data_IF_687062068349
#
_entry.id   IF_687062068349
#
_cell.length_a   1.000
_cell.length_b   1.000
_cell.length_c   1.000
_cell.angle_alpha   90.00
_cell.angle_beta   90.00
_cell.angle_gamma   90.00
#
_symmetry.space_group_name_H-M   'P 1'
#
loop_
_entity.id
_entity.type
_entity.pdbx_description
1 polymer ?
#
# COMPACT_ATOMS: atom_id res chain seq x y z
N UNK A 1 -5.67 -23.67 23.39
CA UNK A 1 -6.40 -22.83 22.35
C UNK A 1 -5.82 -22.69 21.16
N UNK A 2 -6.21 -23.04 20.15
CA UNK A 2 -6.00 -23.11 18.60
C UNK A 2 -5.41 -21.15 18.37
N UNK A 3 -4.74 -20.60 17.93
CA UNK A 3 -4.11 -19.30 18.11
C UNK A 3 -4.94 -18.55 16.60
N UNK A 4 -5.71 -17.80 16.62
CA UNK A 4 -6.33 -17.23 15.51
C UNK A 4 -4.82 -16.17 15.18
N UNK A 5 -5.25 -16.12 13.57
CA UNK A 5 -3.90 -15.36 12.88
C UNK A 5 -4.98 -14.93 11.63
N UNK A 6 -4.36 -13.45 11.46
CA UNK A 6 -5.09 -13.23 10.10
C UNK A 6 -4.23 -14.16 8.57
N UNK A 7 -4.80 -14.56 8.08
CA UNK A 7 -4.33 -15.46 6.52
C UNK A 7 -4.64 -14.17 5.11
N UNK A 8 -3.11 -13.68 4.72
CA UNK A 8 -3.82 -13.17 3.44
C UNK A 8 -5.11 -13.96 2.16
N UNK A 9 -5.57 -13.59 1.99
CA UNK A 9 -6.50 -14.31 1.12
C UNK A 9 -6.85 -13.69 -0.06
N UNK A 10 -6.33 -12.28 -0.37
CA UNK A 10 -6.20 -11.28 -1.93
C UNK A 10 -5.36 -10.62 -1.91
N UNK A 11 -4.82 -10.04 -3.08
CA UNK A 11 -3.82 -9.24 -2.58
C UNK A 11 -4.33 -8.37 -4.11
N UNK A 12 -3.96 -6.65 -4.03
CA UNK A 12 -4.25 -6.15 -5.38
C UNK A 12 -3.17 -4.71 -5.56
N UNK A 13 -3.48 -4.34 -6.41
CA UNK A 13 -1.91 -3.55 -6.44
C UNK A 13 -2.73 -2.19 -7.90
N UNK A 14 -2.21 -1.35 -7.75
CA UNK A 14 -2.20 0.12 -8.88
C UNK A 14 -0.70 0.52 -8.87
N UNK A 15 -0.61 0.97 -10.29
CA UNK A 15 0.40 1.69 -10.62
C UNK A 15 -0.15 2.55 -11.04
N UNK A 16 0.57 4.35 -11.21
CA UNK A 16 0.35 5.04 -12.41
C UNK A 16 0.79 4.66 -14.18
N UNK A 17 0.10 5.17 -14.62
CA UNK A 17 0.36 5.02 -16.21
C UNK A 17 1.79 5.32 -16.76
N UNK A 18 1.69 6.48 -16.25
CA UNK A 18 3.06 7.35 -16.52
C UNK A 18 4.50 7.36 -16.13
N UNK A 19 5.15 6.97 -16.94
CA UNK A 19 6.30 6.21 -16.82
C UNK A 19 7.47 7.16 -16.75
N UNK A 20 8.89 7.60 -15.60
CA UNK A 20 9.85 7.92 -15.86
C UNK A 20 11.10 7.17 -15.80
N UNK A 21 11.72 7.33 -16.94
CA UNK A 21 12.89 5.95 -17.48
C UNK A 21 14.24 6.85 -16.75
N UNK A 22 15.24 5.99 -16.57
CA UNK A 22 16.60 6.77 -16.32
C UNK A 22 16.81 8.03 -17.07
N UNK A 23 16.83 7.60 -18.67
CA UNK A 23 17.18 8.45 -19.46
C UNK A 23 16.53 9.87 -19.53
N UNK A 24 15.21 9.80 -19.55
CA UNK A 24 14.42 10.68 -18.94
C UNK A 24 14.66 11.93 -17.61
N UNK A 25 15.46 10.93 -16.58
CA UNK A 25 16.41 11.48 -15.62
C UNK A 25 17.30 12.33 -16.07
N UNK A 26 17.86 11.22 -16.43
CA UNK A 26 19.30 12.18 -17.38
C UNK A 26 19.18 13.43 -18.19
N UNK A 27 17.90 14.00 -18.59
CA UNK A 27 17.52 15.17 -18.85
C UNK A 27 17.33 16.51 -18.13
N UNK A 28 16.91 16.09 -16.66
CA UNK A 28 16.96 16.92 -15.68
C UNK A 28 17.90 16.62 -15.14
N UNK A 29 18.94 15.73 -14.10
CA UNK A 29 20.00 16.22 -13.81
C UNK A 29 20.87 15.32 -14.22
N UNK A 30 22.39 15.77 -13.82
CA UNK A 30 23.56 15.05 -13.98
C UNK A 30 23.66 13.74 -13.78
N UNK A 31 22.91 12.62 -14.64
CA UNK A 31 22.93 11.30 -14.55
C UNK A 31 22.82 10.56 -15.43
N UNK A 32 22.87 9.14 -15.17
CA UNK A 32 22.87 8.28 -16.43
C UNK A 32 22.26 7.22 -15.48
N UNK A 33 21.96 5.66 -16.80
CA UNK A 33 20.73 4.69 -16.53
C UNK A 33 22.11 3.68 -15.94
N UNK A 34 23.62 3.36 -16.30
CA UNK A 34 24.42 2.56 -15.86
C UNK A 34 24.84 3.15 -14.14
N UNK A 35 24.80 4.32 -14.27
CA UNK A 35 25.00 5.25 -12.68
C UNK A 35 23.92 4.82 -11.43
N UNK A 36 22.74 4.53 -12.22
CA UNK A 36 21.58 4.40 -11.43
C UNK A 36 20.97 3.18 -10.65
N UNK A 37 21.34 2.59 -12.10
CA UNK A 37 21.44 0.88 -12.05
C UNK A 37 22.19 0.23 -11.02
N UNK A 38 23.32 0.56 -11.29
CA UNK A 38 24.25 0.04 -10.66
C UNK A 38 24.21 0.49 -8.52
N UNK A 39 23.85 1.36 -8.25
CA UNK A 39 23.23 2.07 -7.32
C UNK A 39 21.96 1.52 -6.54
N UNK A 40 21.30 1.10 -7.15
CA UNK A 40 19.65 0.61 -6.83
C UNK A 40 19.39 -0.03 -7.85
N UNK A 41 19.46 -0.54 -8.64
CA UNK A 41 18.55 -1.82 -9.55
C UNK A 41 17.49 -0.91 -10.01
N UNK A 42 17.00 0.23 -10.03
CA UNK A 42 15.96 0.69 -10.78
C UNK A 42 16.11 1.33 -11.83
N UNK A 43 15.18 0.28 -12.93
CA UNK A 43 15.61 1.24 -14.63
C UNK A 43 14.12 2.25 -14.30
N UNK A 44 13.18 2.18 -13.81
CA UNK A 44 11.68 3.12 -14.24
C UNK A 44 11.60 3.41 -12.93
N UNK A 45 10.15 4.39 -12.89
CA UNK A 45 9.41 4.75 -11.74
C UNK A 45 8.00 5.69 -12.15
N UNK A 46 6.86 4.78 -12.12
CA UNK A 46 6.07 5.19 -11.80
C UNK A 46 5.75 6.68 -11.26
N UNK A 47 4.90 7.35 -12.21
CA UNK A 47 4.64 8.74 -11.68
C UNK A 47 2.96 9.31 -11.67
N UNK A 48 2.69 9.34 -10.62
CA UNK A 48 1.14 10.08 -10.24
C UNK A 48 1.10 11.72 -10.98
N UNK A 49 -0.05 11.52 -11.87
CA UNK A 49 -0.19 12.54 -12.56
C UNK A 49 -0.90 13.75 -11.73
N UNK A 50 -1.31 13.24 -10.29
CA UNK A 50 -1.49 14.92 -9.35
C UNK A 50 -3.28 14.62 -9.73
N UNK A 51 -3.65 14.75 -10.57
CA UNK A 51 -5.32 14.99 -10.94
C UNK A 51 -6.62 13.66 -10.62
N UNK A 52 -5.98 12.45 -11.49
CA UNK A 52 -6.72 10.90 -11.48
C UNK A 52 -6.45 10.45 -10.32
N UNK A 53 -4.80 10.34 -10.05
CA UNK A 53 -3.78 9.61 -9.55
C UNK A 53 -3.34 10.46 -8.25
N UNK A 54 -4.05 10.24 -7.15
CA UNK A 54 -3.69 10.30 -5.97
C UNK A 54 -3.54 9.44 -5.16
N UNK A 55 -2.92 9.49 -3.58
CA UNK A 55 -2.97 8.56 -2.59
C UNK A 55 -4.30 8.00 -2.52
N UNK A 56 -5.35 8.73 -2.37
CA UNK A 56 -6.30 7.93 -1.73
C UNK A 56 -6.99 7.24 -3.39
N UNK A 57 -7.03 7.53 -4.57
CA UNK A 57 -7.88 7.40 -5.52
C UNK A 57 -7.10 5.89 -6.00
N UNK A 58 -5.37 5.97 -5.77
CA UNK A 58 -4.89 4.49 -6.19
C UNK A 58 -5.18 3.83 -4.88
N UNK A 59 -5.40 4.04 -3.42
CA UNK A 59 -5.51 3.30 -2.67
C UNK A 59 -6.98 2.72 -3.02
N UNK A 60 -7.84 3.26 -3.52
CA UNK A 60 -9.21 2.34 -4.10
C UNK A 60 -9.08 1.63 -4.84
N UNK A 61 -8.05 1.40 -5.62
CA UNK A 61 -8.32 0.67 -7.12
C UNK A 61 -7.22 -0.15 -6.53
N UNK A 62 -6.03 -0.19 -5.77
CA UNK A 62 -5.41 -1.22 -5.11
C UNK A 62 -6.15 -1.80 -4.09
N UNK A 63 -6.89 -1.37 -3.60
CA UNK A 63 -8.27 -2.17 -2.42
C UNK A 63 -9.18 -2.72 -3.32
N UNK A 64 -9.96 -2.69 -4.33
CA UNK A 64 -10.92 -3.11 -4.97
C UNK A 64 -10.18 -4.15 -5.91
N UNK A 65 -9.01 -4.65 -6.48
CA UNK A 65 -8.45 -5.47 -7.31
C UNK A 65 -8.25 -6.38 -6.01
N UNK A 66 -7.70 -6.01 -4.75
CA UNK A 66 -7.82 -7.00 -3.37
C UNK A 66 -8.64 -7.91 -3.13
N UNK A 67 -9.95 -7.47 -3.11
CA UNK A 67 -11.26 -7.82 -2.55
C UNK A 67 -11.73 -8.15 -3.73
N UNK A 68 -11.34 -7.90 -5.13
CA UNK A 68 -11.99 -9.10 -6.33
C UNK A 68 -11.03 -10.44 -6.16
N UNK A 69 -9.82 -10.21 -6.03
CA UNK A 69 -8.96 -11.63 -6.20
C UNK A 69 -9.07 -12.32 -4.39
N UNK A 70 -9.90 -11.83 -4.06
CA UNK A 70 -10.10 -12.61 -2.52
C UNK A 70 -11.51 -12.90 -2.75
N UNK A 71 -12.61 -12.68 -3.37
CA UNK A 71 -13.49 -13.12 -3.80
C UNK A 71 -14.57 -12.69 -2.98
N UNK A 72 -14.58 -12.11 -2.35
CA UNK A 72 -15.29 -11.59 -0.81
C UNK A 72 -15.90 -10.53 -1.36
N UNK A 73 -17.42 -10.35 -0.25
CA UNK A 73 -18.15 -9.26 -0.26
C UNK A 73 -17.74 -8.30 0.13
N UNK A 74 -17.47 -7.13 -0.45
CA UNK A 74 -16.92 -5.62 0.49
C UNK A 74 -17.77 -5.69 1.57
N UNK A 75 -18.82 -5.70 1.75
CA UNK A 75 -19.59 -5.37 3.33
C UNK A 75 -19.41 -6.46 4.38
N UNK A 76 -18.63 -7.48 4.27
CA UNK A 76 -17.98 -8.52 5.32
C UNK A 76 -16.89 -7.70 6.33
N UNK A 77 -16.16 -6.47 5.23
CA UNK A 77 -15.35 -6.43 5.87
C UNK A 77 -15.63 -5.38 7.36
N UNK A 78 -14.78 -5.83 8.25
CA UNK A 78 -14.65 -5.13 9.77
C UNK A 78 -13.64 -4.36 9.99
N UNK A 79 -12.77 -4.22 8.72
CA UNK A 79 -11.50 -3.44 9.35
C UNK A 79 -10.64 -2.65 7.91
N UNK A 80 -10.54 -1.46 8.04
CA UNK A 80 -9.78 -0.84 7.00
C UNK A 80 -8.52 -0.32 7.62
N UNK A 81 -7.38 -0.36 7.37
CA UNK A 81 -5.52 -0.03 7.86
C UNK A 81 -5.45 0.84 6.79
N UNK A 82 -5.18 1.99 6.27
CA UNK A 82 -4.12 2.11 5.18
C UNK A 82 -3.00 3.16 5.73
N UNK A 83 -2.22 2.93 4.72
CA UNK A 83 -0.51 3.26 5.49
C UNK A 83 -0.14 3.90 4.54
N UNK A 84 -0.01 5.57 4.83
CA UNK A 84 0.59 6.56 4.03
C UNK A 84 1.49 7.66 4.82
N UNK A 85 2.05 8.29 3.93
CA UNK A 85 3.50 9.74 4.26
C UNK A 85 2.81 10.77 3.53
N UNK A 86 1.88 10.25 2.43
CA UNK A 86 2.13 11.45 1.07
C UNK A 86 0.26 11.38 1.20
N UNK A 87 -0.71 11.63 1.86
CA UNK A 87 -2.05 11.42 1.74
C UNK A 87 -2.36 12.36 1.24
N UNK A 88 -3.13 12.62 0.04
CA UNK A 88 -3.45 13.95 -0.50
C UNK A 88 -4.51 14.49 0.05
N UNK A 89 -5.37 14.30 1.38
CA UNK A 89 -5.91 15.15 2.29
C UNK A 89 -5.82 14.14 3.64
N UNK A 90 -5.62 15.17 4.53
CA UNK A 90 -6.39 14.91 6.35
C UNK A 90 -6.95 14.17 6.49
N UNK A 91 -8.60 14.63 5.97
CA UNK A 91 -9.47 14.21 6.48
C UNK A 91 -10.80 14.59 5.33
N UNK A 92 -11.55 13.33 5.06
CA UNK A 92 -11.37 11.72 5.69
C UNK A 92 -10.21 11.14 5.19
N UNK A 93 -9.83 10.54 6.59
CA UNK A 93 -8.57 9.58 6.14
C UNK A 93 -9.21 8.31 4.73
N UNK A 94 -7.48 8.22 4.31
CA UNK A 94 -7.66 7.24 3.27
C UNK A 94 -8.53 5.76 3.17
N UNK A 95 -8.40 5.43 4.61
CA UNK A 95 -9.53 4.17 5.09
C UNK A 95 -10.57 4.46 4.59
N UNK A 96 -11.41 5.75 5.22
CA UNK A 96 -12.60 6.22 5.12
C UNK A 96 -13.18 6.35 3.13
N UNK A 97 -12.08 7.12 2.85
CA UNK A 97 -12.46 6.91 1.43
C UNK A 97 -12.60 5.75 0.65
N UNK A 98 -11.71 4.42 0.84
CA UNK A 98 -11.84 3.97 0.73
C UNK A 98 -13.11 2.54 1.20
N UNK A 99 -13.09 2.94 2.23
CA UNK A 99 -14.52 2.22 2.61
C UNK A 99 -15.74 2.53 2.04
N UNK A 100 -16.22 3.82 1.54
CA UNK A 100 -16.69 4.65 0.73
C UNK A 100 -16.89 3.74 -0.59
N UNK A 101 -15.21 4.06 -1.02
CA UNK A 101 -16.03 3.36 -2.46
C UNK A 101 -15.96 1.76 -2.66
N UNK A 102 -15.81 1.24 -1.92
CA UNK A 102 -16.01 -0.41 -1.58
C UNK A 102 -17.56 -0.62 -1.27
N UNK A 103 -18.26 0.47 -1.05
CA UNK A 103 -19.69 0.42 -0.31
C UNK A 103 -19.78 -0.74 1.11
N UNK A 104 -18.97 -0.67 1.93
CA UNK A 104 -18.56 -1.53 3.15
C UNK A 104 -20.29 -0.62 3.89
N UNK A 105 -19.99 -1.58 4.88
CA UNK A 105 -21.04 -1.12 5.57
C UNK A 105 -20.51 0.39 6.42
N UNK A 106 -21.44 0.66 7.54
CA UNK A 106 -20.77 2.38 8.64
C UNK A 106 -20.11 1.70 9.78
N UNK A 107 -20.49 -0.08 10.12
CA UNK A 107 -19.73 -1.00 11.00
C UNK A 107 -18.44 -0.75 11.27
N UNK A 108 -17.58 -0.65 9.65
CA UNK A 108 -16.23 -0.44 9.21
C UNK A 108 -15.47 0.05 10.34
N UNK A 109 -14.25 0.27 11.15
CA UNK A 109 -13.07 0.22 11.72
C UNK A 109 -12.28 0.68 10.84
N UNK A 110 -12.03 2.03 10.84
CA UNK A 110 -11.27 2.91 9.03
C UNK A 110 -10.42 3.63 10.05
N UNK A 111 -8.87 3.90 9.93
CA UNK A 111 -8.13 5.01 10.30
C UNK A 111 -6.61 4.86 9.35
N UNK A 112 -6.10 5.79 9.53
CA UNK A 112 -4.37 5.43 8.94
C UNK A 112 -3.65 5.63 9.51
N UNK A 113 -2.09 5.08 9.18
CA UNK A 113 -1.08 5.26 9.67
C UNK A 113 0.01 5.53 9.33
N UNK A 114 0.62 6.31 10.28
CA UNK A 114 1.95 7.09 9.23
C UNK A 114 3.08 6.58 9.99
N UNK A 115 4.05 5.74 9.49
CA UNK A 115 5.55 5.10 9.37
C UNK A 115 6.21 5.02 8.88
N UNK A 116 6.20 5.80 7.52
CA UNK A 116 6.83 5.68 6.36
C UNK A 116 7.38 4.79 5.79
N UNK A 117 8.50 4.32 5.21
CA UNK A 117 8.52 2.90 4.85
C UNK A 117 8.31 1.95 5.44
N UNK A 118 8.03 1.37 6.70
CA UNK A 118 7.27 0.45 6.94
C UNK A 118 6.14 0.48 7.58
N UNK A 119 5.68 1.87 6.60
CA UNK A 119 4.16 2.17 7.15
C UNK A 119 3.52 0.69 6.63
N UNK A 120 3.01 0.35 5.76
CA UNK A 120 2.57 -1.34 5.18
C UNK A 120 2.72 -2.09 6.24
N UNK A 121 3.69 -2.47 6.92
CA UNK A 121 4.60 -3.21 7.83
C UNK A 121 3.97 -2.99 9.22
N UNK A 122 4.24 -1.76 9.52
CA UNK A 122 2.83 -1.02 10.89
C UNK A 122 1.20 -1.77 10.40
N UNK A 123 1.09 -1.30 9.72
CA UNK A 123 -0.57 -1.44 9.36
C UNK A 123 -0.97 -2.85 9.28
N UNK A 124 0.10 -3.42 8.49
CA UNK A 124 -0.14 -5.24 8.74
C UNK A 124 -0.05 -5.68 9.98
N UNK A 125 0.37 -5.18 10.92
CA UNK A 125 0.96 -5.53 12.48
C UNK A 125 -0.31 -5.62 13.22
N UNK A 126 -1.03 -4.21 13.08
CA UNK A 126 -1.68 -3.57 13.66
C UNK A 126 -3.08 -4.33 13.29
N UNK A 127 -3.23 -4.44 12.14
CA UNK A 127 -4.42 -5.60 11.88
C UNK A 127 -4.39 -7.20 11.94
N UNK A 128 -3.19 -7.42 12.23
CA UNK A 128 -2.67 -8.88 12.99
C UNK A 128 -3.23 -8.52 14.13
N UNK A 129 -3.04 -7.46 15.31
CA UNK A 129 -3.05 -7.18 16.54
C UNK A 129 -4.99 -7.58 17.03
N UNK A 130 -5.62 -7.19 15.95
CA UNK A 130 -7.09 -6.55 15.92
C UNK A 130 -7.63 -8.32 15.83
N UNK A 131 -7.30 -9.02 14.85
CA UNK A 131 -7.61 -10.49 14.43
C UNK A 131 -7.00 -10.95 15.58
N UNK A 132 -5.95 -10.81 16.39
CA UNK A 132 -5.72 -12.40 17.14
C UNK A 132 -6.08 -11.48 18.38
N UNK A 133 -6.98 -10.98 18.89
CA UNK A 133 -7.66 -10.30 19.94
C UNK A 133 -9.30 -10.64 19.66
N UNK A 134 -9.46 -11.05 18.28
CA UNK A 134 -10.79 -10.99 18.37
C UNK A 134 -11.68 -9.97 18.00
N UNK A 135 -11.22 -9.09 17.46
CA UNK A 135 -11.77 -7.46 17.29
C UNK A 135 -11.93 -7.32 15.90
N UNK A 136 -11.42 -8.15 15.07
CA UNK A 136 -11.50 -7.93 13.35
C UNK A 136 -11.35 -9.67 13.06
N UNK A 137 -12.27 -10.04 11.99
CA UNK A 137 -12.31 -11.04 11.27
C UNK A 137 -12.32 -10.87 9.71
N UNK A 138 -12.31 -9.89 9.19
CA UNK A 138 -12.06 -9.80 7.85
C UNK A 138 -11.90 -8.16 7.79
N UNK A 139 -10.42 -8.56 7.17
CA UNK A 139 -9.82 -6.89 7.34
C UNK A 139 -8.73 -6.43 5.93
N UNK A 140 -8.83 -5.34 5.87
CA UNK A 140 -8.30 -4.63 4.09
C UNK A 140 -6.63 -4.20 5.27
N UNK A 141 -5.39 -4.08 4.39
CA UNK A 141 -4.82 -3.38 4.53
C UNK A 141 -4.05 -2.52 3.68
N UNK A 142 -4.24 -1.26 3.22
CA UNK A 142 -4.01 -0.58 2.04
C UNK A 142 -2.60 -0.02 2.21
N UNK A 143 -1.55 0.39 1.20
CA UNK A 143 -0.32 1.11 1.22
C UNK A 143 -0.16 1.99 -0.06
N UNK A 144 -0.23 2.97 0.25
CA UNK A 144 -0.36 4.15 -0.78
C UNK A 144 0.18 5.56 -0.80
N UNK A 145 1.32 5.71 -2.09
CA UNK A 145 2.29 7.19 -1.51
C UNK A 145 2.01 7.51 -3.19
N UNK A 146 2.24 8.58 -3.44
CA UNK A 146 2.51 9.69 -4.26
C UNK A 146 4.15 10.23 -3.64
N UNK A 147 5.26 9.76 -3.42
CA UNK A 147 6.24 10.72 -3.01
C UNK A 147 6.75 11.44 -4.04
N UNK A 148 6.59 11.30 -5.30
CA UNK A 148 6.94 11.99 -6.64
C UNK A 148 6.62 13.87 -6.28
N UNK A 149 5.68 13.87 -5.33
CA UNK A 149 5.21 15.29 -5.33
C UNK A 149 6.20 16.18 -4.09
N UNK A 150 6.72 15.00 -2.99
CA UNK A 150 7.75 15.42 -2.51
C UNK A 150 9.55 15.45 -3.18
N UNK A 151 10.23 15.42 -3.72
CA UNK A 151 11.14 14.90 -4.46
C UNK A 151 12.02 16.29 -4.85
N UNK A 152 12.84 16.65 -4.25
CA UNK A 152 13.58 17.84 -5.23
C UNK A 152 13.80 17.12 -6.45
N UNK A 153 13.55 17.62 -7.38
CA UNK A 153 13.64 16.80 -8.87
C UNK A 153 15.39 17.55 -9.04
N UNK A 154 15.65 18.05 -8.96
CA UNK A 154 16.86 19.03 -8.87
C UNK A 154 17.82 18.03 -7.86
N UNK A 155 18.08 17.30 -6.83
CA UNK A 155 18.48 16.87 -6.23
C UNK A 155 19.15 15.17 -6.80
N UNK A 156 19.81 14.59 -7.43
CA UNK A 156 20.12 13.43 -8.21
C UNK A 156 20.24 12.35 -6.81
N UNK A 157 20.59 12.46 -5.83
CA UNK A 157 20.46 11.78 -4.79
C UNK A 157 19.23 11.40 -3.96
N UNK A 158 18.17 11.97 -4.38
CA UNK A 158 17.24 11.24 -3.94
C UNK A 158 16.00 11.38 -5.30
N UNK A 159 16.06 11.86 -6.33
CA UNK A 159 14.52 11.60 -7.39
C UNK A 159 15.50 10.35 -7.91
N UNK A 160 15.72 9.85 -7.80
CA UNK A 160 16.54 8.49 -8.70
C UNK A 160 15.59 7.33 -8.09
N UNK A 161 15.17 7.97 -6.61
CA UNK A 161 14.53 6.80 -5.49
C UNK A 161 13.31 6.53 -5.42
N UNK A 162 12.76 7.76 -6.00
CA UNK A 162 11.22 7.48 -5.44
C UNK A 162 10.13 7.66 -7.02
N UNK A 163 8.99 6.83 -6.63
CA UNK A 163 8.04 6.68 -7.83
C UNK A 163 6.67 6.62 -6.71
N UNK A 164 5.43 6.40 -7.39
CA UNK A 164 4.32 6.60 -6.65
C UNK A 164 3.91 5.08 -7.33
N UNK A 165 2.26 4.65 -6.00
CA UNK A 165 1.88 3.41 -6.08
C UNK A 165 0.68 3.38 -5.09
N UNK A 166 0.06 1.78 -5.56
CA UNK A 166 -0.42 1.66 -3.97
C UNK A 166 -0.23 -0.11 -3.88
N UNK A 167 -0.41 -0.80 -3.11
CA UNK A 167 -0.67 -2.26 -3.10
C UNK A 167 -1.68 -2.16 -1.47
N UNK A 168 -2.58 -3.42 -1.76
CA UNK A 168 -3.41 -3.96 -0.74
C UNK A 168 -3.48 -5.21 -0.23
N UNK A 169 -3.88 -5.50 0.51
CA UNK A 169 -4.21 -7.18 1.14
C UNK A 169 -5.61 -7.25 1.98
N UNK A 170 -6.25 -8.14 1.49
CA UNK A 170 -7.78 -8.73 2.28
C UNK A 170 -7.15 -9.87 3.47
N UNK A 171 -7.23 -9.74 4.86
CA UNK A 171 -6.63 -10.79 5.58
C UNK A 171 -8.42 -11.04 6.47
N UNK A 172 -8.49 -12.55 6.27
CA UNK A 172 -9.10 -13.56 7.06
C UNK A 172 -8.66 -14.09 8.45
N UNK A 173 -9.06 -14.06 9.17
CA UNK A 173 -9.01 -14.52 10.47
C UNK A 173 -9.15 -16.05 10.38
N UNK A 174 -8.22 -16.93 10.60
CA UNK A 174 -8.08 -18.35 10.35
C UNK A 174 -7.33 -18.94 11.75
N UNK A 175 -7.57 -19.94 12.02
CA UNK A 175 -7.20 -20.96 13.24
C UNK A 175 -5.69 -21.18 12.53
N UNK A 176 -4.42 -20.42 13.34
CA UNK A 176 -3.28 -21.33 12.61
C UNK A 176 -2.48 -20.98 13.86
N UNK A 177 -1.04 -21.78 13.17
CA UNK A 177 0.45 -21.04 14.07
C UNK A 177 1.15 -19.89 13.66
N UNK A 178 1.00 -19.05 15.27
CA UNK A 178 1.24 -17.70 14.63
C UNK A 178 2.64 -17.15 13.85
N UNK A 179 3.50 -17.89 14.13
CA UNK A 179 4.82 -17.62 12.79
C UNK A 179 4.84 -17.97 11.49
N UNK A 180 3.55 -18.50 11.16
CA UNK A 180 3.57 -19.61 9.48
C UNK A 180 3.55 -18.09 8.37
N UNK A 181 3.04 -16.70 8.48
CA UNK A 181 2.77 -15.91 8.00
C UNK A 181 4.25 -14.93 7.77
N UNK A 182 4.27 -14.72 9.06
CA UNK A 182 5.93 -13.68 9.14
C UNK A 182 7.08 -14.61 8.52
N UNK A 183 6.92 -16.14 8.59
CA UNK A 183 8.37 -16.51 8.07
C UNK A 183 8.05 -17.00 6.31
N UNK A 184 7.04 -16.65 5.60
CA UNK A 184 6.78 -16.47 4.23
C UNK A 184 7.26 -15.33 3.54
N UNK A 185 6.66 -13.92 4.51
CA UNK A 185 7.38 -12.57 4.00
C UNK A 185 8.79 -12.22 3.60
N UNK A 186 9.87 -13.39 3.95
CA UNK A 186 11.38 -13.21 4.28
C UNK A 186 11.51 -14.12 2.55
N UNK A 187 11.05 -13.24 1.56
CA UNK A 187 10.99 -13.51 0.57
C UNK A 187 12.46 -14.21 0.22
N UNK A 188 12.83 -15.27 -0.63
CA UNK A 188 13.92 -16.08 -1.13
C UNK A 188 14.36 -15.22 -2.62
N UNK A 189 15.48 -14.45 -2.15
CA UNK A 189 15.79 -13.57 -3.25
C UNK A 189 16.62 -14.59 -4.46
#
# INVERSE_FOLDING_TARGET
MAQVTGKIIGLGSYLPPKILTNDDLSKMVETNDEWITERTGIKRRHIADGKEDKSSTMAIKAAKAAVEDAGIDPKDIDLIVAASTSPDVVFPSIAVCVQEALGCTEDVGCFDVNSACPGWIAAFNTVQGFIESGNSKLALVVGTETLSNYVDWNDRGTCILFGDGAGAAVLRAEEGKKNELIMRSSGKR
#
